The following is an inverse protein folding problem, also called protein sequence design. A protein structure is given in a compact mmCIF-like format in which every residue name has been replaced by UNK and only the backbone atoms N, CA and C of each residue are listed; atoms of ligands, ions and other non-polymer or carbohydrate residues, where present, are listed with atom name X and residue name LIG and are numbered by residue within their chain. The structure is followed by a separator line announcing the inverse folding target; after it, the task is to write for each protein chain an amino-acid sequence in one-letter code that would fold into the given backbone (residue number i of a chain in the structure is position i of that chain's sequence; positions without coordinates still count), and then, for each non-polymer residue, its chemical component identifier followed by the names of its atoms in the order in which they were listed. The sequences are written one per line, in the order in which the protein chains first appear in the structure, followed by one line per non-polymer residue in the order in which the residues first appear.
data_IF_164135052329
#
_entry.id   IF_164135052329
#
_cell.length_a   1.000
_cell.length_b   1.000
_cell.length_c   1.000
_cell.angle_alpha   90.00
_cell.angle_beta   90.00
_cell.angle_gamma   90.00
#
_symmetry.space_group_name_H-M   'P 1'
#
loop_
_entity.id
_entity.type
_entity.pdbx_description
1 polymer ?
#
# COMPACT_ATOMS: atom_id res chain seq x y z
N UNK A 1 -12.90 -39.73 -21.19
CA UNK A 1 -12.59 -38.56 -21.32
C UNK A 1 -13.46 -37.69 -20.18
N UNK A 2 -14.40 -38.13 -19.10
CA UNK A 2 -14.78 -37.88 -17.49
C UNK A 2 -13.66 -37.32 -16.73
N UNK A 3 -12.89 -38.80 -16.94
CA UNK A 3 -11.74 -38.67 -15.63
C UNK A 3 -10.77 -37.64 -16.36
N UNK A 4 -10.42 -37.46 -17.07
CA UNK A 4 -9.16 -36.56 -17.88
C UNK A 4 -9.92 -35.05 -17.97
N UNK A 5 -10.79 -34.67 -17.57
CA UNK A 5 -12.06 -33.49 -17.53
C UNK A 5 -11.49 -33.37 -15.91
N UNK A 6 -11.84 -33.83 -15.01
CA UNK A 6 -12.17 -33.91 -13.68
C UNK A 6 -10.23 -34.21 -12.96
N UNK A 7 -9.30 -34.45 -13.57
CA UNK A 7 -7.93 -34.64 -13.66
C UNK A 7 -7.43 -32.65 -14.43
N UNK A 8 -7.97 -32.34 -15.18
CA UNK A 8 -7.27 -31.22 -15.46
C UNK A 8 -8.02 -30.38 -14.62
N UNK A 9 -9.31 -30.07 -14.38
CA UNK A 9 -10.02 -28.94 -13.00
C UNK A 9 -9.08 -29.45 -11.92
N UNK A 10 -9.06 -30.31 -11.69
CA UNK A 10 -8.19 -30.44 -10.09
C UNK A 10 -6.63 -29.77 -10.28
N UNK A 11 -6.27 -30.06 -11.19
CA UNK A 11 -4.51 -29.66 -11.82
C UNK A 11 -4.56 -28.11 -11.76
N UNK A 12 -5.60 -27.67 -11.95
CA UNK A 12 -5.92 -25.99 -12.32
C UNK A 12 -6.00 -25.21 -10.85
N UNK A 13 -7.38 -25.85 -10.88
CA UNK A 13 -8.24 -25.12 -9.66
C UNK A 13 -7.47 -25.59 -8.09
N UNK A 14 -6.75 -26.52 -7.80
CA UNK A 14 -6.15 -26.52 -6.51
C UNK A 14 -4.60 -25.67 -6.32
N UNK A 15 -4.09 -25.18 -7.46
CA UNK A 15 -2.40 -24.61 -7.19
C UNK A 15 -3.02 -22.98 -7.13
N UNK A 16 -4.08 -22.74 -7.75
CA UNK A 16 -4.75 -21.19 -7.63
C UNK A 16 -5.42 -21.04 -6.33
N UNK A 17 -6.04 -21.89 -5.93
CA UNK A 17 -6.66 -21.88 -4.45
C UNK A 17 -5.33 -21.95 -3.19
N UNK A 18 -4.40 -22.74 -3.44
CA UNK A 18 -3.48 -22.98 -2.30
C UNK A 18 -2.61 -21.83 -2.32
N UNK A 19 -2.86 -20.97 -3.45
CA UNK A 19 -2.20 -19.61 -3.58
C UNK A 19 -2.86 -18.14 -2.61
N UNK A 20 -3.97 -18.69 -2.92
CA UNK A 20 -4.57 -17.56 -2.05
C UNK A 20 -4.86 -17.69 -0.67
N UNK A 21 -4.78 -18.74 0.18
CA UNK A 21 -4.34 -19.48 1.36
C UNK A 21 -3.68 -18.89 2.07
N UNK A 22 -2.35 -19.00 1.20
CA UNK A 22 -1.00 -18.66 1.71
C UNK A 22 -0.51 -17.05 1.59
N UNK A 23 -1.12 -16.58 0.79
CA UNK A 23 -1.45 -14.82 1.03
C UNK A 23 -2.55 -14.65 2.65
N UNK A 24 -3.39 -15.27 2.73
CA UNK A 24 -4.03 -14.71 3.95
C UNK A 24 -3.25 -14.99 4.96
N UNK A 25 -2.52 -16.31 5.29
CA UNK A 25 -1.80 -16.83 6.20
C UNK A 25 -0.11 -15.46 6.29
N UNK A 26 0.10 -14.43 5.39
CA UNK A 26 1.09 -13.49 5.79
C UNK A 26 1.30 -13.27 7.01
N UNK A 27 2.23 -13.54 7.88
CA UNK A 27 2.61 -13.28 9.36
C UNK A 27 2.07 -11.75 8.96
N UNK A 28 1.14 -12.03 10.27
CA UNK A 28 0.37 -10.24 10.53
C UNK A 28 1.60 -9.44 11.23
N UNK A 29 1.89 -8.89 9.95
CA UNK A 29 2.65 -7.82 10.21
C UNK A 29 2.04 -6.68 11.14
N UNK A 30 1.25 -6.82 11.80
CA UNK A 30 -0.04 -6.23 12.85
C UNK A 30 1.05 -4.95 13.69
N UNK A 31 2.10 -4.71 13.89
CA UNK A 31 3.07 -3.47 14.12
C UNK A 31 4.16 -3.47 13.54
N UNK A 32 3.94 -3.10 12.52
CA UNK A 32 4.07 -1.35 11.91
C UNK A 32 4.84 -0.76 12.64
N UNK A 33 6.56 -0.20 12.28
CA UNK A 33 6.66 0.86 13.04
C UNK A 33 6.12 2.24 13.37
N UNK A 34 6.00 2.88 14.46
CA UNK A 34 5.16 3.72 14.71
C UNK A 34 5.66 5.21 13.92
N UNK A 35 4.35 5.61 13.19
CA UNK A 35 4.88 6.46 11.88
C UNK A 35 5.79 7.78 12.54
N UNK A 36 6.58 7.88 11.79
CA UNK A 36 7.92 9.28 12.16
C UNK A 36 6.68 10.08 12.58
N UNK A 37 7.26 11.33 13.78
CA UNK A 37 6.38 12.08 14.23
C UNK A 37 6.14 13.43 13.22
N UNK A 38 5.08 13.52 12.41
CA UNK A 38 4.91 14.67 11.50
C UNK A 38 5.23 15.97 12.24
N UNK A 39 6.30 16.72 11.83
CA UNK A 39 6.85 17.84 12.32
C UNK A 39 5.83 19.05 10.95
N UNK A 40 5.28 19.67 11.99
CA UNK A 40 4.38 20.96 11.13
C UNK A 40 5.69 21.55 10.72
N UNK A 41 5.32 21.89 8.95
CA UNK A 41 6.21 22.97 8.49
C UNK A 41 5.86 24.37 9.42
N UNK A 42 7.17 25.17 9.71
CA UNK A 42 6.85 26.56 9.56
C UNK A 42 7.27 26.82 8.36
N UNK A 43 6.07 27.46 7.59
CA UNK A 43 5.66 27.69 6.54
C UNK A 43 5.97 29.42 6.52
N UNK A 44 7.21 29.49 6.23
CA UNK A 44 7.83 31.19 5.62
C UNK A 44 7.34 31.15 4.00
N UNK A 45 6.47 31.04 3.36
CA UNK A 45 5.75 31.50 2.41
C UNK A 45 6.22 33.16 1.67
N UNK A 46 8.23 32.93 1.03
CA UNK A 46 8.26 33.73 0.34
C UNK A 46 7.49 34.16 -1.08
N UNK A 47 7.46 35.41 -1.61
CA UNK A 47 6.75 35.87 -2.81
C UNK A 47 6.58 34.96 -3.59
N UNK A 48 6.90 34.23 -3.85
CA UNK A 48 7.11 33.29 -5.32
C UNK A 48 6.87 32.03 -4.97
N UNK A 49 6.36 31.56 -3.84
CA UNK A 49 6.08 30.21 -3.24
C UNK A 49 4.18 30.47 -2.88
N UNK A 50 4.29 29.08 -3.22
CA UNK A 50 2.74 29.17 -2.87
C UNK A 50 2.40 27.48 -2.23
N UNK A 51 1.81 27.08 -0.71
CA UNK A 51 1.26 26.04 -0.45
C UNK A 51 0.20 25.48 -1.21
N UNK A 52 0.76 24.40 -1.23
CA UNK A 52 -0.26 23.54 -1.81
C UNK A 52 -0.12 21.69 -1.17
N UNK A 53 -1.26 20.96 -1.03
CA UNK A 53 -1.48 20.15 -0.22
C UNK A 53 -1.32 18.78 -0.93
N UNK A 54 -0.68 18.11 -1.14
CA UNK A 54 -0.45 17.02 -1.84
C UNK A 54 -0.73 15.51 -0.31
N UNK A 55 -1.10 14.31 -1.52
CA UNK A 55 -1.67 13.01 -0.63
C UNK A 55 -0.18 12.22 -1.08
N UNK A 56 0.60 11.37 -0.19
CA UNK A 56 1.43 10.52 -0.17
C UNK A 56 1.12 9.48 0.79
N UNK A 57 1.70 7.97 -0.20
CA UNK A 57 1.84 6.53 0.92
C UNK A 57 3.26 6.93 1.69
N UNK A 58 3.01 6.62 3.22
CA UNK A 58 4.45 6.68 4.04
C UNK A 58 4.81 5.08 4.26
N UNK A 59 3.98 4.40 3.65
CA UNK A 59 4.48 2.97 3.80
C UNK A 59 3.58 2.56 4.76
N UNK A 60 2.95 3.20 5.39
CA UNK A 60 2.37 2.59 6.32
C UNK A 60 0.61 3.13 6.22
N UNK A 61 0.70 3.98 5.79
CA UNK A 61 -1.23 4.50 5.24
C UNK A 61 -0.89 5.74 4.36
N UNK A 62 -1.79 6.48 3.81
CA UNK A 62 -1.74 7.94 3.50
C UNK A 62 -2.34 8.55 4.00
N UNK A 63 -1.54 9.57 3.83
CA UNK A 63 -1.06 11.15 4.71
C UNK A 63 -1.44 11.94 3.51
N UNK A 64 -1.58 13.04 4.13
CA UNK A 64 -1.64 14.32 3.36
C UNK A 64 -0.24 15.30 3.90
N UNK A 65 0.37 16.16 3.46
CA UNK A 65 1.19 16.94 3.81
C UNK A 65 0.83 18.32 3.24
N UNK A 66 1.33 19.92 3.84
CA UNK A 66 1.79 20.30 3.36
C UNK A 66 3.08 20.91 2.29
N UNK A 67 2.90 21.17 1.39
CA UNK A 67 4.30 21.42 0.68
C UNK A 67 4.56 22.90 0.29
N UNK A 68 5.39 23.20 -0.10
CA UNK A 68 5.72 25.14 -0.57
C UNK A 68 6.28 24.51 -2.05
N UNK A 69 5.26 25.15 -3.00
CA UNK A 69 6.12 25.03 -4.43
C UNK A 69 6.43 26.01 -5.10
N UNK A 70 7.37 26.16 -5.15
CA UNK A 70 8.55 27.87 -5.85
C UNK A 70 8.14 27.54 -7.64
N UNK A 71 8.06 28.72 -7.94
CA UNK A 71 8.11 29.15 -9.21
C UNK A 71 9.43 29.98 -9.91
#
# INVERSE_FOLDING_TARGET
MRTLVQALIAVTILPMMATFAAAADLPDHRRAPAPPPVYAPRINVPTYCRVATERYFDGYGWRTRDIQVCR
#
